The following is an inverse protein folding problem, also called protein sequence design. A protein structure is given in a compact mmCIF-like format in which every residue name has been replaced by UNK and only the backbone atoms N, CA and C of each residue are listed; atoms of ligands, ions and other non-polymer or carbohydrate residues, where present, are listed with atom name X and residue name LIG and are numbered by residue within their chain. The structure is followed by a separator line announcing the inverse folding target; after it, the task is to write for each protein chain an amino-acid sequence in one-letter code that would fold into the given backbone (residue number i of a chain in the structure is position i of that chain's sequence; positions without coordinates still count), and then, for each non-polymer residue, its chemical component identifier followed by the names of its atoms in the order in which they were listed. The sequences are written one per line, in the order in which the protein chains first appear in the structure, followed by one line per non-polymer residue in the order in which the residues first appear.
data_IF_078618094202
#
_entry.id   IF_078618094202
#
_cell.length_a   1.000
_cell.length_b   1.000
_cell.length_c   1.000
_cell.angle_alpha   90.00
_cell.angle_beta   90.00
_cell.angle_gamma   90.00
#
_symmetry.space_group_name_H-M   'P 1'
#
loop_
_entity.id
_entity.type
_entity.pdbx_description
1 polymer ?
#
# COMPACT_ATOMS: atom_id res chain seq x y z
N UNK A 1 19.01 39.11 15.70
CA UNK A 1 19.99 37.76 16.36
C UNK A 1 19.56 36.83 15.95
N UNK A 2 18.64 36.45 16.24
CA UNK A 2 17.89 34.58 16.07
C UNK A 2 17.72 34.64 14.49
N UNK A 3 16.97 35.70 13.60
CA UNK A 3 16.57 35.21 12.57
C UNK A 3 17.82 35.72 11.34
N UNK A 4 18.86 36.30 12.27
CA UNK A 4 20.83 35.70 11.31
C UNK A 4 20.69 34.59 11.34
N UNK A 5 20.85 34.50 12.62
CA UNK A 5 20.79 32.97 12.53
C UNK A 5 20.38 31.87 11.60
N UNK A 6 19.24 32.05 11.85
CA UNK A 6 18.10 31.28 10.78
C UNK A 6 18.50 31.29 9.47
N UNK A 7 18.97 32.76 8.90
CA UNK A 7 19.27 33.21 7.44
C UNK A 7 20.55 32.18 7.36
N UNK A 8 21.33 32.45 8.01
CA UNK A 8 22.98 32.37 7.51
C UNK A 8 22.67 30.36 8.05
N UNK A 9 21.95 29.95 8.41
CA UNK A 9 21.72 28.60 8.36
C UNK A 9 20.58 28.04 6.90
N UNK A 10 20.46 28.67 6.84
CA UNK A 10 18.79 28.40 5.63
C UNK A 10 20.22 28.67 3.84
N UNK A 11 20.82 29.44 4.26
CA UNK A 11 21.85 29.90 3.17
C UNK A 11 23.15 28.68 3.32
N UNK A 12 23.38 28.31 3.93
CA UNK A 12 24.46 27.14 4.25
C UNK A 12 23.25 25.91 3.69
N UNK A 13 22.48 25.78 4.06
CA UNK A 13 21.71 24.41 3.30
C UNK A 13 21.48 24.48 1.88
N UNK A 14 21.70 25.80 1.86
CA UNK A 14 21.17 25.97 -0.30
C UNK A 14 22.59 25.82 -0.52
N UNK A 15 23.87 26.50 -0.14
CA UNK A 15 25.01 26.05 -0.88
C UNK A 15 25.45 24.61 -0.74
N UNK A 16 24.96 23.95 0.10
CA UNK A 16 24.93 22.71 0.46
C UNK A 16 24.59 21.77 -0.31
N UNK A 17 23.50 22.40 -1.16
CA UNK A 17 22.54 21.59 -2.18
C UNK A 17 21.66 20.51 -0.76
N UNK A 18 21.41 20.70 0.33
CA UNK A 18 20.83 20.16 1.05
C UNK A 18 19.20 20.01 0.26
N UNK A 19 18.74 18.73 -0.16
CA UNK A 19 17.48 18.59 -0.54
C UNK A 19 16.59 18.30 0.17
N UNK A 20 15.52 19.12 0.60
CA UNK A 20 14.15 18.86 1.42
C UNK A 20 13.15 18.34 0.96
N UNK A 21 12.38 17.50 1.66
CA UNK A 21 11.03 16.35 0.65
C UNK A 21 10.10 17.11 2.12
N UNK A 22 8.68 17.05 1.86
CA UNK A 22 7.56 17.08 3.04
C UNK A 22 7.53 15.66 3.22
N UNK A 23 7.35 15.14 4.36
CA UNK A 23 7.41 13.62 5.39
C UNK A 23 5.65 13.50 4.76
N UNK A 24 6.00 12.16 4.09
CA UNK A 24 4.33 12.22 3.51
C UNK A 24 3.18 10.98 5.06
N UNK A 25 3.97 11.06 5.87
CA UNK A 25 3.45 10.88 7.20
C UNK A 25 2.73 11.78 8.34
N UNK A 26 3.98 12.65 8.37
CA UNK A 26 3.69 14.28 9.69
C UNK A 26 2.92 15.18 8.85
N UNK A 27 3.49 15.28 7.20
CA UNK A 27 3.30 16.67 6.72
C UNK A 27 4.43 17.50 6.91
N UNK A 28 5.56 17.18 7.99
CA UNK A 28 6.87 18.42 8.08
C UNK A 28 8.08 18.18 6.88
N UNK A 29 8.32 19.67 6.75
CA UNK A 29 9.73 19.66 6.08
C UNK A 29 10.50 18.64 6.78
N UNK A 30 11.30 17.71 5.64
CA UNK A 30 13.29 17.21 6.59
C UNK A 30 14.04 17.52 5.43
N UNK A 31 15.11 17.12 6.11
CA UNK A 31 16.66 16.89 5.05
C UNK A 31 16.60 15.51 5.14
N UNK A 32 16.99 15.41 3.03
CA UNK A 32 17.27 13.97 3.07
C UNK A 32 18.56 13.77 3.16
N UNK A 33 19.05 13.59 4.29
CA UNK A 33 20.26 12.55 4.72
C UNK A 33 20.89 11.51 4.30
N UNK A 34 20.37 10.65 3.56
CA UNK A 34 20.62 9.73 3.23
C UNK A 34 20.07 9.11 1.38
N UNK A 35 19.71 7.94 1.52
CA UNK A 35 18.65 7.53 0.03
C UNK A 35 18.07 8.77 -0.28
N UNK A 36 18.12 9.32 -1.51
CA UNK A 36 17.45 10.52 -2.52
C UNK A 36 16.36 9.85 -2.20
N UNK A 37 15.32 8.53 -2.55
CA UNK A 37 14.22 8.17 -2.79
C UNK A 37 13.27 8.18 -1.07
N UNK A 38 14.24 8.32 0.36
CA UNK A 38 13.41 8.60 1.44
C UNK A 38 12.09 9.20 0.99
N UNK A 39 10.64 8.79 1.89
CA UNK A 39 9.69 9.59 1.92
C UNK A 39 9.17 9.90 2.93
N UNK A 40 9.54 9.43 4.13
CA UNK A 40 9.58 9.44 5.91
C UNK A 40 10.45 10.06 6.54
N UNK A 41 10.49 11.24 7.02
CA UNK A 41 11.46 11.78 8.13
C UNK A 41 11.41 10.68 9.26
N UNK A 42 12.99 10.99 9.98
CA UNK A 42 12.91 9.82 11.19
C UNK A 42 12.76 10.31 12.53
N UNK A 43 11.22 11.80 12.59
CA UNK A 43 10.84 12.05 13.84
C UNK A 43 9.78 10.78 14.20
N UNK A 44 9.78 10.49 15.53
CA UNK A 44 9.10 10.35 16.70
C UNK A 44 7.71 10.42 16.46
N UNK A 45 6.72 9.61 15.97
CA UNK A 45 5.19 9.63 15.20
C UNK A 45 4.06 9.97 16.57
N UNK A 46 4.42 8.36 17.37
CA UNK A 46 3.49 8.02 17.78
C UNK A 46 3.74 8.02 19.86
N UNK A 47 2.94 7.63 20.50
CA UNK A 47 3.16 8.03 22.39
C UNK A 47 4.26 6.62 22.09
N UNK A 48 4.10 5.56 21.62
CA UNK A 48 5.71 4.43 21.48
C UNK A 48 6.53 4.43 21.13
N UNK A 49 6.84 5.96 20.59
CA UNK A 49 7.84 6.55 20.41
C UNK A 49 8.24 5.76 18.26
N UNK A 50 7.42 5.10 17.94
CA UNK A 50 7.77 4.86 16.85
C UNK A 50 7.44 6.13 15.77
N UNK A 51 8.89 6.07 14.84
CA UNK A 51 9.27 6.87 14.16
C UNK A 51 8.13 7.19 12.93
N UNK A 52 8.44 8.51 12.05
CA UNK A 52 7.75 7.98 10.65
C UNK A 52 7.88 7.13 9.64
N UNK A 53 8.83 7.12 9.76
CA UNK A 53 9.25 5.82 8.76
C UNK A 53 9.17 4.56 8.96
N UNK A 54 9.16 4.02 10.44
CA UNK A 54 8.46 2.56 10.87
C UNK A 54 7.38 2.52 10.15
N UNK A 55 6.84 3.87 11.02
CA UNK A 55 4.66 3.57 10.67
C UNK A 55 4.55 3.53 8.77
N UNK A 56 5.25 4.35 8.54
CA UNK A 56 5.19 4.33 6.81
C UNK A 56 5.46 2.89 6.22
N UNK A 57 6.69 2.15 6.61
CA UNK A 57 7.12 1.11 6.18
C UNK A 57 5.87 -0.56 6.78
N UNK A 58 5.55 -0.55 8.28
CA UNK A 58 4.03 -1.14 8.48
C UNK A 58 3.12 -0.52 7.29
N UNK A 59 2.74 0.18 7.73
CA UNK A 59 1.58 0.73 6.60
C UNK A 59 1.96 -0.12 5.15
N UNK A 60 3.08 -0.06 4.62
CA UNK A 60 3.59 -0.41 3.18
C UNK A 60 3.85 -1.60 3.20
N UNK A 61 3.59 -2.48 4.22
CA UNK A 61 3.76 -3.70 4.68
C UNK A 61 2.48 -4.16 4.38
N UNK A 62 1.58 -3.67 5.48
CA UNK A 62 0.15 -4.75 5.42
C UNK A 62 -0.37 -4.06 4.22
N UNK A 63 -0.22 -2.84 3.26
CA UNK A 63 -1.15 -2.87 1.94
C UNK A 63 -0.76 -4.17 0.85
N UNK A 64 0.66 -4.17 1.44
CA UNK A 64 1.48 -5.39 0.47
C UNK A 64 0.92 -6.82 1.01
N UNK A 65 0.63 -7.15 2.25
CA UNK A 65 0.50 -8.49 2.56
C UNK A 65 -1.20 -8.45 2.65
N UNK A 66 -2.40 -7.24 2.33
CA UNK A 66 -3.49 -7.52 1.87
C UNK A 66 -3.85 -7.96 0.51
N UNK A 67 -2.74 -7.17 -0.10
CA UNK A 67 -3.01 -7.50 -1.76
C UNK A 67 -2.39 -8.80 -2.26
N UNK A 68 -1.62 -9.53 -1.33
CA UNK A 68 -1.26 -10.92 -1.71
C UNK A 68 -2.41 -11.85 -1.06
N UNK A 69 -2.39 -11.80 -0.18
CA UNK A 69 -4.00 -12.63 0.24
C UNK A 69 -5.09 -12.43 -0.87
N UNK A 70 -4.90 -11.28 -1.12
CA UNK A 70 -6.74 -11.28 -2.06
C UNK A 70 -5.98 -12.36 -3.30
N UNK A 71 -5.17 -11.70 -3.81
CA UNK A 71 -4.36 -13.01 -5.31
C UNK A 71 -4.54 -13.98 -5.01
N UNK A 72 -4.14 -14.44 -3.44
CA UNK A 72 -3.93 -15.95 -3.68
C UNK A 72 -5.78 -16.44 -2.93
N UNK A 73 -6.52 -15.88 -2.51
CA UNK A 73 -7.71 -16.46 -2.16
C UNK A 73 -8.86 -16.98 -4.06
N UNK A 74 -8.34 -15.70 -4.71
CA UNK A 74 -8.70 -15.58 -6.15
C UNK A 74 -8.31 -16.65 -6.92
N UNK A 75 -6.81 -17.04 -6.53
CA UNK A 75 -6.38 -17.98 -7.21
C UNK A 75 -6.57 -19.47 -7.21
N UNK A 76 -7.14 -19.57 -5.72
CA UNK A 76 -7.63 -20.59 -5.32
C UNK A 76 -8.76 -21.09 -5.67
N UNK A 77 -9.85 -20.27 -5.68
CA UNK A 77 -11.14 -20.28 -6.08
C UNK A 77 -10.95 -20.86 -7.76
N UNK A 78 -10.55 -19.55 -8.81
CA UNK A 78 -10.18 -20.11 -9.81
C UNK A 78 -9.73 -21.28 -10.24
N UNK A 79 -8.51 -22.03 -9.14
CA UNK A 79 -7.99 -23.39 -9.76
C UNK A 79 -9.03 -24.53 -9.47
N UNK A 80 -9.84 -23.89 -8.27
CA UNK A 80 -11.60 -25.10 -8.21
C UNK A 80 -12.17 -25.15 -9.13
N UNK A 81 -12.44 -24.38 -9.92
CA UNK A 81 -13.61 -23.66 -10.62
C UNK A 81 -13.26 -24.59 -12.22
N UNK A 82 -12.00 -24.28 -12.73
CA UNK A 82 -11.04 -24.33 -13.47
C UNK A 82 -10.99 -26.29 -13.49
N UNK A 83 -10.83 -26.75 -12.65
CA UNK A 83 -10.76 -28.15 -11.95
C UNK A 83 -12.33 -28.87 -12.49
N UNK A 84 -13.38 -28.10 -12.08
CA UNK A 84 -15.20 -28.80 -12.02
C UNK A 84 -15.21 -28.59 -13.61
N UNK A 85 -14.57 -27.40 -14.37
CA UNK A 85 -15.08 -27.44 -15.95
C UNK A 85 -14.56 -28.33 -16.68
N UNK A 86 -13.00 -28.40 -16.13
CA UNK A 86 -12.41 -30.00 -16.72
C UNK A 86 -13.03 -31.11 -16.73
N UNK A 87 -13.73 -31.32 -15.19
CA UNK A 87 -14.82 -32.67 -15.31
C UNK A 87 -15.87 -32.16 -15.66
N UNK A 88 -16.32 -31.49 -16.60
CA UNK A 88 -17.84 -31.32 -16.98
C UNK A 88 -18.57 -30.65 -16.28
N UNK A 89 -18.47 -29.81 -15.17
CA UNK A 89 -19.09 -30.03 -13.89
C UNK A 89 -19.94 -28.53 -13.96
N UNK A 90 -18.93 -28.40 -14.90
CA UNK A 90 -19.31 -26.58 -14.67
C UNK A 90 -19.15 -26.18 -16.36
N UNK A 91 -19.77 -24.96 -16.85
CA UNK A 91 -19.66 -25.00 -18.29
C UNK A 91 -18.89 -23.65 -18.37
N UNK A 92 -17.86 -23.75 -19.29
CA UNK A 92 -16.73 -22.59 -19.36
C UNK A 92 -17.24 -21.18 -19.48
N UNK A 93 -18.56 -20.75 -19.93
CA UNK A 93 -19.28 -19.63 -19.77
C UNK A 93 -19.62 -18.94 -18.28
N UNK A 94 -19.71 -19.82 -17.21
CA UNK A 94 -20.13 -19.61 -15.73
C UNK A 94 -18.66 -19.44 -15.21
N UNK A 95 -17.12 -20.01 -15.98
CA UNK A 95 -16.42 -19.95 -15.43
C UNK A 95 -15.61 -18.80 -15.87
N UNK A 96 -15.72 -17.79 -17.23
CA UNK A 96 -15.44 -16.81 -17.32
C UNK A 96 -17.00 -15.50 -16.97
N UNK A 97 -18.24 -15.61 -16.50
CA UNK A 97 -18.55 -15.02 -16.02
C UNK A 97 -18.46 -14.66 -14.60
N UNK A 98 -18.03 -15.56 -13.71
CA UNK A 98 -17.23 -15.53 -12.50
C UNK A 98 -15.79 -14.74 -12.46
N UNK A 99 -15.00 -14.85 -13.49
CA UNK A 99 -13.83 -14.32 -13.21
C UNK A 99 -13.84 -13.24 -13.69
N UNK A 100 -14.70 -12.66 -14.60
CA UNK A 100 -15.02 -11.21 -15.10
C UNK A 100 -15.14 -10.75 -13.54
N UNK A 101 -16.51 -10.86 -12.82
CA UNK A 101 -17.11 -10.35 -11.90
C UNK A 101 -16.07 -10.80 -10.50
N UNK A 102 -15.01 -11.49 -10.76
CA UNK A 102 -13.91 -11.36 -9.86
C UNK A 102 -13.41 -10.57 -10.05
N UNK A 103 -12.63 -10.16 -10.93
CA UNK A 103 -12.08 -8.91 -11.46
C UNK A 103 -12.60 -7.37 -10.95
N UNK A 104 -13.86 -7.15 -10.85
CA UNK A 104 -14.66 -6.09 -10.92
C UNK A 104 -14.53 -5.74 -9.17
N UNK A 105 -14.68 -6.86 -8.60
CA UNK A 105 -14.94 -7.30 -6.91
C UNK A 105 -13.88 -6.58 -6.44
N UNK A 106 -12.82 -7.24 -6.91
CA UNK A 106 -10.95 -6.82 -6.60
C UNK A 106 -10.66 -5.32 -6.93
N UNK A 107 -11.30 -5.32 -7.95
CA UNK A 107 -11.30 -3.72 -8.02
C UNK A 107 -11.68 -2.38 -7.11
N UNK A 108 -12.70 -3.15 -6.79
CA UNK A 108 -13.81 -2.59 -5.75
C UNK A 108 -13.12 -2.48 -4.22
N UNK A 109 -12.31 -3.97 -4.17
CA UNK A 109 -11.08 -3.79 -2.92
C UNK A 109 -9.69 -2.93 -2.96
N UNK A 110 -9.60 -2.78 -4.06
CA UNK A 110 -8.39 -2.08 -4.58
C UNK A 110 -8.49 -0.65 -4.26
N UNK A 111 -9.63 0.21 -4.79
CA UNK A 111 -10.40 1.58 -4.21
C UNK A 111 -11.42 1.52 -3.19
N UNK A 112 -11.14 0.83 -1.83
CA UNK A 112 -11.26 0.93 -0.86
C UNK A 112 -12.98 0.53 -0.67
N UNK A 113 -13.47 0.09 -1.28
CA UNK A 113 -14.88 0.12 -1.84
C UNK A 113 -15.64 -1.41 -0.70
N UNK A 114 -14.85 -2.25 -0.94
CA UNK A 114 -15.01 -3.53 -0.54
C UNK A 114 -13.95 -3.88 0.37
N UNK A 115 -13.87 -4.74 1.84
CA UNK A 115 -13.32 -5.12 2.28
C UNK A 115 -12.27 -6.44 1.70
N UNK A 116 -11.12 -6.78 1.53
CA UNK A 116 -10.49 -7.92 2.06
C UNK A 116 -11.06 -9.01 2.20
N UNK A 117 -11.68 -8.91 3.56
CA UNK A 117 -11.76 -10.09 4.17
C UNK A 117 -13.23 -10.39 3.58
N UNK A 118 -14.46 -9.30 3.26
CA UNK A 118 -15.90 -9.40 2.37
C UNK A 118 -15.72 -10.00 0.96
N UNK A 119 -14.87 -10.27 0.09
CA UNK A 119 -14.08 -10.40 -1.16
C UNK A 119 -13.80 -12.02 -1.14
N UNK A 120 -12.78 -12.31 0.17
CA UNK A 120 -13.02 -13.55 0.08
C UNK A 120 -14.03 -14.30 0.43
N UNK A 121 -14.79 -13.79 0.94
CA UNK A 121 -16.01 -14.60 1.53
C UNK A 121 -16.83 -14.66 0.29
N UNK A 122 -17.28 -13.42 -0.37
CA UNK A 122 -17.68 -13.60 -1.75
C UNK A 122 -17.32 -14.76 -2.63
N UNK A 123 -15.64 -15.09 -2.72
CA UNK A 123 -15.06 -15.35 -4.13
C UNK A 123 -15.33 -16.90 -3.56
N UNK A 124 -15.64 -17.61 -2.13
CA UNK A 124 -16.42 -18.96 -1.56
C UNK A 124 -17.40 -19.05 -1.72
N UNK A 125 -18.61 -18.19 -1.98
CA UNK A 125 -19.94 -18.52 -2.00
C UNK A 125 -20.41 -18.59 -3.22
N UNK A 126 -20.13 -17.55 -4.44
CA UNK A 126 -20.32 -17.51 -5.65
C UNK A 126 -20.20 -18.85 -6.40
#
# INVERSE_FOLDING_TARGET
MVYDLIDYHLRECIKREVKMRVCKNCGRYFALTGRTNTEYCSRPFDEKGRTCREVGAIALWTKRKSRDALFQDYRREYKNRFARMKAGKLEPEELYAWDERAREKKAECEAGRLSPEDYAAWLRES
#
